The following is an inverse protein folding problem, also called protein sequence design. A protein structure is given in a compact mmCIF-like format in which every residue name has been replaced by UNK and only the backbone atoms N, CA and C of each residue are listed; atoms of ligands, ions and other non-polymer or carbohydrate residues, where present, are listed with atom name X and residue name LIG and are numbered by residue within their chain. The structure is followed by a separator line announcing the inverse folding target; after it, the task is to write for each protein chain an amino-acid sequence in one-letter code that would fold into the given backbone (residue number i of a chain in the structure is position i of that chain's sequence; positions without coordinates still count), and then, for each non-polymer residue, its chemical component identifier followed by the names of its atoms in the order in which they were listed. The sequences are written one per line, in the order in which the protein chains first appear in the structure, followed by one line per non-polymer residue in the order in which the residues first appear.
data_IF_750494202769
#
_entry.id   IF_750494202769
#
_cell.length_a   1.000
_cell.length_b   1.000
_cell.length_c   1.000
_cell.angle_alpha   90.00
_cell.angle_beta   90.00
_cell.angle_gamma   90.00
#
_symmetry.space_group_name_H-M   'P 1'
#
loop_
_entity.id
_entity.type
_entity.pdbx_description
1 polymer ?
#
# COMPACT_ATOMS: atom_id res chain seq x y z
N UNK A 1 38.41 69.69 -0.34
CA UNK A 1 38.70 69.23 0.99
C UNK A 1 36.87 68.22 1.21
N UNK A 2 37.34 66.75 1.56
CA UNK A 2 35.37 66.06 1.22
C UNK A 2 34.37 66.52 0.65
N UNK A 3 33.70 64.96 0.37
CA UNK A 3 33.95 63.85 -0.94
C UNK A 3 32.86 63.97 -1.41
N UNK A 4 32.93 62.75 -2.30
CA UNK A 4 32.57 61.85 -3.58
C UNK A 4 31.39 61.45 -3.00
N UNK A 5 30.21 61.31 -3.79
CA UNK A 5 29.75 60.18 -3.78
C UNK A 5 28.43 60.16 -5.18
N UNK A 6 28.23 59.62 -5.65
CA UNK A 6 26.89 59.57 -7.12
C UNK A 6 26.47 58.35 -7.19
N UNK A 7 25.39 58.84 -7.90
CA UNK A 7 24.34 57.97 -8.46
C UNK A 7 22.94 57.22 -7.77
N UNK A 8 21.69 57.86 -7.80
CA UNK A 8 20.41 57.74 -8.58
C UNK A 8 20.31 56.54 -9.13
N UNK A 9 19.05 56.10 -8.43
CA UNK A 9 17.91 55.22 -9.50
C UNK A 9 16.99 54.40 -8.55
N UNK A 10 15.61 55.46 -8.08
CA UNK A 10 14.29 55.43 -8.94
C UNK A 10 13.58 54.12 -8.17
N UNK A 11 12.84 54.31 -6.98
CA UNK A 11 11.06 53.84 -6.97
C UNK A 11 10.57 54.15 -7.92
N UNK A 12 9.53 53.55 -8.19
CA UNK A 12 8.14 53.89 -7.55
C UNK A 12 6.91 52.57 -8.33
N UNK A 13 6.49 52.40 -7.06
CA UNK A 13 5.58 51.59 -6.82
C UNK A 13 4.51 51.94 -7.49
N UNK A 14 3.68 50.60 -7.98
CA UNK A 14 1.93 50.77 -8.13
C UNK A 14 1.58 49.45 -7.87
N UNK A 15 1.31 48.98 -6.17
CA UNK A 15 0.24 48.20 -5.79
C UNK A 15 -1.27 48.50 -5.90
N UNK A 16 -2.04 47.74 -7.04
CA UNK A 16 -3.26 48.04 -6.96
C UNK A 16 -4.20 47.12 -5.66
N UNK A 17 -4.74 47.79 -4.74
CA UNK A 17 -5.70 47.22 -3.81
C UNK A 17 -7.33 46.68 -4.56
N UNK A 18 -7.51 46.43 -4.38
CA UNK A 18 -8.91 45.46 -4.06
C UNK A 18 -9.13 44.99 -3.09
N UNK A 19 -9.67 45.93 -2.55
CA UNK A 19 -10.63 46.22 -1.17
C UNK A 19 -12.34 46.16 -0.86
N UNK A 20 -12.56 44.29 -0.84
CA UNK A 20 -13.83 44.32 -0.38
C UNK A 20 -14.22 43.49 0.24
N UNK A 21 -14.49 43.70 1.79
CA UNK A 21 -14.58 42.94 2.80
C UNK A 21 -15.70 41.20 3.43
N UNK A 22 -15.14 40.34 3.58
CA UNK A 22 -15.94 39.18 3.87
C UNK A 22 -15.47 37.75 4.34
N UNK A 23 -15.12 37.48 5.49
CA UNK A 23 -15.06 36.45 6.00
C UNK A 23 -13.73 34.97 5.71
N UNK A 24 -12.65 35.59 6.14
CA UNK A 24 -11.53 34.33 6.25
C UNK A 24 -11.78 33.40 5.76
N UNK A 25 -10.50 33.27 4.45
CA UNK A 25 -10.12 32.46 3.59
C UNK A 25 -8.37 32.31 3.65
N UNK A 26 -7.75 31.78 4.39
CA UNK A 26 -6.15 31.56 3.93
C UNK A 26 -6.32 30.72 3.25
N UNK A 27 -6.02 31.28 1.50
CA UNK A 27 -5.94 30.59 0.50
C UNK A 27 -4.16 30.92 0.39
N UNK A 28 -3.06 30.00 1.00
CA UNK A 28 -1.88 30.13 0.34
C UNK A 28 -2.08 28.52 -0.55
N UNK A 29 -1.77 29.66 -2.24
CA UNK A 29 -1.35 29.07 -3.62
C UNK A 29 -0.34 28.58 -3.84
N UNK A 30 -0.01 27.21 -3.49
CA UNK A 30 1.00 26.82 -3.64
C UNK A 30 1.06 26.28 -5.17
N UNK A 31 1.73 27.19 -5.79
CA UNK A 31 2.13 26.86 -7.54
C UNK A 31 3.12 25.89 -7.38
N UNK A 32 3.17 24.53 -7.20
CA UNK A 32 3.91 23.64 -8.27
C UNK A 32 4.40 23.84 -9.57
N UNK A 33 5.80 24.26 -9.60
CA UNK A 33 6.52 24.15 -10.65
C UNK A 33 7.08 22.80 -10.62
N UNK A 34 7.01 22.42 -11.99
CA UNK A 34 7.53 21.24 -12.07
C UNK A 34 8.90 21.22 -12.48
N UNK A 35 9.39 21.07 -11.63
CA UNK A 35 11.31 20.39 -11.47
C UNK A 35 11.10 19.53 -10.81
N UNK A 36 11.95 18.33 -11.46
CA UNK A 36 12.29 17.26 -10.26
C UNK A 36 13.14 17.88 -8.78
N UNK A 37 12.33 17.74 -7.92
CA UNK A 37 12.53 18.27 -6.88
C UNK A 37 12.85 17.09 -6.34
N UNK A 38 14.97 16.90 -5.84
CA UNK A 38 15.55 16.00 -4.83
C UNK A 38 15.30 16.25 -3.49
N UNK A 39 14.97 14.80 -2.84
CA UNK A 39 14.91 15.31 -1.77
C UNK A 39 15.31 15.59 -0.55
N UNK A 40 15.49 17.21 -0.13
CA UNK A 40 16.20 17.28 1.10
C UNK A 40 16.58 16.86 2.16
N UNK A 41 17.49 15.91 1.99
CA UNK A 41 18.27 15.56 3.03
C UNK A 41 19.14 16.42 4.39
N UNK A 42 18.69 16.37 5.37
CA UNK A 42 19.06 16.64 6.44
C UNK A 42 20.33 15.75 7.14
N UNK A 43 21.64 16.33 7.83
CA UNK A 43 22.55 15.46 8.22
C UNK A 43 22.71 15.85 9.89
N UNK A 44 22.42 15.32 10.49
CA UNK A 44 22.21 15.57 12.05
C UNK A 44 23.35 14.42 12.72
N UNK A 45 24.87 14.76 12.50
CA UNK A 45 25.88 13.92 13.24
C UNK A 45 25.45 13.63 14.96
N UNK A 46 25.44 11.98 14.79
CA UNK A 46 25.36 11.44 16.49
C UNK A 46 26.71 11.42 17.20
N UNK A 47 26.76 11.46 18.16
CA UNK A 47 27.80 11.63 18.79
C UNK A 47 28.95 10.32 18.64
N UNK A 48 28.38 9.10 18.38
CA UNK A 48 28.84 7.60 18.46
C UNK A 48 29.52 7.78 16.98
N UNK A 49 30.51 6.75 17.18
CA UNK A 49 30.64 6.51 15.29
C UNK A 49 29.67 5.56 14.93
N UNK A 50 29.30 5.59 13.59
CA UNK A 50 28.17 4.75 13.09
C UNK A 50 28.32 3.25 13.21
N UNK A 51 29.37 2.33 13.73
CA UNK A 51 29.52 0.99 13.80
C UNK A 51 28.96 0.85 15.29
N UNK A 52 28.70 1.60 16.15
CA UNK A 52 28.37 1.52 17.42
C UNK A 52 26.69 1.31 17.59
N UNK A 53 26.30 1.99 17.11
CA UNK A 53 24.64 1.72 16.26
C UNK A 53 24.27 0.23 15.29
N UNK A 54 25.43 0.02 14.84
CA UNK A 54 25.18 -1.22 14.12
C UNK A 54 24.15 -2.14 14.61
N UNK A 55 22.87 -2.85 14.22
CA UNK A 55 22.25 -3.60 14.87
C UNK A 55 22.59 -4.88 15.13
N UNK A 56 22.92 -6.10 16.00
CA UNK A 56 22.79 -7.45 15.34
C UNK A 56 22.26 -8.14 14.82
N UNK A 57 22.36 -8.69 14.29
CA UNK A 57 21.32 -9.12 13.00
C UNK A 57 21.68 -10.72 12.76
N UNK A 58 22.32 -11.21 13.42
CA UNK A 58 22.85 -12.92 13.44
C UNK A 58 21.88 -13.65 13.25
N UNK A 59 20.33 -13.59 13.93
CA UNK A 59 19.29 -14.39 13.68
C UNK A 59 18.39 -14.43 13.37
N UNK A 60 18.75 -13.11 12.66
CA UNK A 60 17.55 -12.60 11.77
C UNK A 60 17.44 -12.89 10.08
N UNK A 61 15.84 -13.32 9.84
CA UNK A 61 15.89 -13.98 7.95
C UNK A 61 14.41 -12.71 7.80
N UNK A 62 15.01 -11.43 7.42
CA UNK A 62 13.95 -10.53 6.61
C UNK A 62 14.47 -9.77 5.92
N UNK A 63 14.30 -9.42 4.87
CA UNK A 63 14.52 -8.56 3.82
C UNK A 63 15.57 -7.62 3.93
N UNK A 64 15.16 -6.60 4.55
CA UNK A 64 16.27 -5.74 5.69
C UNK A 64 17.67 -6.03 5.89
N UNK A 65 17.61 -7.55 7.14
CA UNK A 65 18.66 -7.50 7.35
C UNK A 65 19.75 -8.73 6.47
N UNK A 66 19.13 -8.78 5.50
CA UNK A 66 19.67 -9.86 4.35
C UNK A 66 20.45 -8.49 3.18
N UNK A 67 20.19 -7.60 3.18
CA UNK A 67 20.63 -6.18 2.61
C UNK A 67 21.41 -5.25 3.58
N UNK A 68 21.84 -5.11 4.53
CA UNK A 68 22.03 -4.56 5.09
C UNK A 68 23.25 -4.48 5.79
N UNK A 69 24.37 -3.50 5.57
CA UNK A 69 25.68 -3.86 5.43
C UNK A 69 26.12 -2.57 6.19
N UNK A 70 27.40 -2.90 6.90
CA UNK A 70 28.43 -2.02 7.70
C UNK A 70 28.52 -0.17 6.48
N UNK A 71 28.57 -0.62 5.81
CA UNK A 71 29.06 0.21 4.76
C UNK A 71 27.52 1.46 4.53
N UNK A 72 26.75 0.42 4.43
CA UNK A 72 25.29 1.42 3.61
C UNK A 72 24.72 1.67 5.22
N UNK A 73 24.88 1.05 6.30
CA UNK A 73 24.61 1.62 7.82
C UNK A 73 25.19 3.20 7.58
N UNK A 74 26.50 2.89 7.62
CA UNK A 74 27.39 4.28 7.77
C UNK A 74 27.24 5.08 7.32
N UNK A 75 27.08 5.19 5.92
CA UNK A 75 26.54 6.37 5.21
C UNK A 75 25.23 6.97 5.30
N UNK A 76 24.30 6.15 5.96
CA UNK A 76 22.74 6.86 5.86
C UNK A 76 22.56 6.69 7.28
N UNK A 77 22.91 6.75 8.13
CA UNK A 77 22.77 6.83 9.87
C UNK A 77 22.52 8.29 10.56
N UNK A 78 23.24 8.74 10.05
CA UNK A 78 22.89 10.30 10.06
C UNK A 78 22.53 11.05 8.86
N UNK A 79 21.36 10.51 8.16
CA UNK A 79 20.65 11.08 7.38
C UNK A 79 19.23 11.37 7.94
N UNK A 80 18.52 12.20 7.48
CA UNK A 80 17.09 12.39 7.79
C UNK A 80 16.68 12.95 6.31
N UNK A 81 14.74 12.61 6.20
CA UNK A 81 14.09 13.31 5.71
C UNK A 81 13.80 14.91 6.21
N UNK A 82 13.18 15.45 4.96
CA UNK A 82 12.78 16.90 5.33
C UNK A 82 11.71 16.76 6.77
N UNK A 83 11.24 15.70 7.08
CA UNK A 83 9.79 15.56 8.09
C UNK A 83 10.89 15.07 9.41
N UNK A 84 12.48 14.74 9.44
CA UNK A 84 13.10 14.26 10.08
C UNK A 84 13.25 12.50 10.87
N UNK A 85 12.50 11.70 9.68
CA UNK A 85 11.99 10.43 9.67
C UNK A 85 13.49 9.45 9.30
N UNK A 86 14.33 8.86 10.13
CA UNK A 86 16.10 8.19 10.20
C UNK A 86 15.14 6.79 9.67
N UNK A 87 17.15 6.54 9.24
CA UNK A 87 17.13 5.35 8.85
C UNK A 87 16.64 3.80 10.29
N UNK A 88 17.33 4.71 11.26
CA UNK A 88 16.90 3.40 12.78
C UNK A 88 15.46 3.43 12.78
N UNK A 89 14.48 4.49 12.51
CA UNK A 89 12.81 4.42 12.24
C UNK A 89 12.67 3.39 11.29
N UNK A 90 13.00 3.54 10.09
CA UNK A 90 12.43 2.18 8.83
C UNK A 90 13.18 1.33 8.98
N UNK A 91 14.40 1.20 9.62
CA UNK A 91 14.56 -0.52 9.95
C UNK A 91 14.10 -1.41 11.86
N UNK A 92 13.50 -0.57 12.40
CA UNK A 92 13.35 -1.01 13.86
C UNK A 92 12.46 -2.07 13.78
N UNK A 93 11.06 -2.15 12.91
CA UNK A 93 10.55 -3.00 13.08
C UNK A 93 11.26 -4.39 12.45
N UNK A 94 12.19 -4.58 11.89
CA UNK A 94 13.45 -5.30 11.15
C UNK A 94 14.04 -6.04 12.58
N UNK A 95 14.81 -5.63 13.05
CA UNK A 95 15.28 -5.04 14.21
C UNK A 95 14.36 -5.97 14.98
N UNK A 96 13.42 -5.60 15.78
CA UNK A 96 12.59 -6.05 16.77
C UNK A 96 12.41 -7.77 15.99
N UNK A 97 12.20 -7.76 15.23
CA UNK A 97 11.23 -8.67 14.66
C UNK A 97 12.40 -9.63 14.03
N UNK A 98 12.96 -11.01 14.67
CA UNK A 98 14.07 -11.97 13.72
C UNK A 98 13.63 -12.32 12.26
N UNK A 99 12.02 -12.57 12.70
CA UNK A 99 11.01 -13.57 11.81
C UNK A 99 10.21 -13.42 11.76
N UNK A 100 8.87 -14.45 10.93
CA UNK A 100 7.78 -14.59 10.98
C UNK A 100 7.35 -15.81 10.71
N UNK A 101 6.56 -16.57 11.66
CA UNK A 101 6.26 -18.03 11.79
C UNK A 101 5.75 -18.23 10.54
N UNK A 102 5.13 -17.68 9.57
CA UNK A 102 4.45 -18.28 7.87
C UNK A 102 4.81 -17.54 6.99
N UNK A 103 5.97 -16.53 7.05
CA UNK A 103 6.71 -15.76 5.53
C UNK A 103 7.71 -15.49 6.46
N UNK A 104 8.74 -15.00 5.02
CA UNK A 104 9.58 -14.24 5.00
C UNK A 104 8.88 -13.08 5.21
N UNK A 105 9.63 -11.86 5.90
CA UNK A 105 8.79 -10.27 6.34
C UNK A 105 9.84 -9.09 5.47
N UNK A 106 9.75 -8.07 5.12
CA UNK A 106 10.59 -7.13 4.87
C UNK A 106 11.38 -6.50 5.60
N UNK A 107 10.95 -6.42 6.97
CA UNK A 107 11.88 -5.71 7.82
C UNK A 107 12.46 -4.24 7.99
N UNK A 108 11.25 -3.68 6.93
CA UNK A 108 11.76 -2.24 7.14
C UNK A 108 9.94 -1.31 6.61
N UNK A 109 10.35 -0.11 7.44
CA UNK A 109 9.01 0.51 6.66
C UNK A 109 9.53 2.04 5.96
N UNK A 110 8.87 2.82 5.26
CA UNK A 110 8.93 4.37 4.79
C UNK A 110 8.06 4.96 5.80
N UNK A 111 8.79 6.27 6.80
CA UNK A 111 8.02 6.92 7.06
C UNK A 111 7.16 8.27 6.63
N UNK A 112 7.66 8.11 5.25
CA UNK A 112 7.23 9.39 4.11
C UNK A 112 7.48 9.29 2.87
N UNK A 113 7.52 9.68 2.12
CA UNK A 113 7.59 9.55 0.39
C UNK A 113 9.17 9.85 0.04
N UNK A 114 9.70 10.94 0.70
CA UNK A 114 11.41 10.99 0.67
C UNK A 114 12.11 9.85 1.59
N UNK A 115 11.57 9.04 2.26
CA UNK A 115 12.70 7.80 2.65
C UNK A 115 12.51 6.85 1.60
N UNK A 116 11.96 6.62 0.61
CA UNK A 116 12.36 5.78 -0.05
C UNK A 116 13.54 6.49 -1.41
N UNK A 117 13.74 7.72 -1.07
CA UNK A 117 14.96 8.96 -1.87
C UNK A 117 16.29 8.81 -0.94
N UNK A 118 15.70 9.25 0.49
CA UNK A 118 16.52 9.64 0.99
C UNK A 118 17.85 8.19 1.29
N UNK A 119 16.85 7.05 1.74
CA UNK A 119 17.61 5.85 2.14
C UNK A 119 17.51 4.67 0.75
N UNK A 120 17.41 5.60 -0.42
CA UNK A 120 17.44 4.65 -1.46
C UNK A 120 18.52 3.52 -1.64
N UNK A 121 20.04 3.66 -1.17
CA UNK A 121 20.40 2.49 -0.68
C UNK A 121 20.21 1.39 0.08
N UNK A 122 19.38 1.56 0.77
CA UNK A 122 18.97 0.02 1.40
C UNK A 122 17.55 -0.28 0.97
N UNK A 123 16.53 0.78 0.72
CA UNK A 123 15.46 0.28 -0.11
C UNK A 123 15.35 -0.26 -1.36
N UNK A 124 16.32 0.05 -2.05
CA UNK A 124 16.55 -0.58 -3.68
C UNK A 124 17.22 -1.90 -3.60
N UNK A 125 18.03 -2.43 -2.75
CA UNK A 125 18.12 -3.55 -2.61
C UNK A 125 17.18 -4.29 -2.05
N UNK A 126 16.44 -3.90 -0.70
CA UNK A 126 15.35 -5.02 -0.35
C UNK A 126 13.97 -4.78 -1.08
N UNK A 127 13.52 -3.82 -1.71
CA UNK A 127 12.69 -4.27 -3.31
C UNK A 127 12.74 -5.01 -4.36
N UNK A 128 14.12 -4.98 -4.68
CA UNK A 128 14.50 -6.15 -5.73
C UNK A 128 14.20 -7.57 -4.92
N UNK A 129 14.96 -7.66 -3.31
CA UNK A 129 14.94 -8.98 -3.16
C UNK A 129 13.00 -9.51 -2.79
N UNK A 130 12.44 -8.13 -2.52
CA UNK A 130 10.69 -8.45 -2.09
C UNK A 130 10.17 -8.82 -3.09
N UNK A 131 10.44 -8.07 -4.52
CA UNK A 131 9.74 -8.34 -5.62
C UNK A 131 10.81 -9.20 -6.73
N UNK A 132 11.78 -10.11 -6.25
CA UNK A 132 12.18 -11.09 -7.27
C UNK A 132 12.43 -10.42 -8.23
N UNK A 133 13.07 -9.35 -8.19
CA UNK A 133 14.14 -8.66 -9.01
C UNK A 133 14.07 -7.70 -9.86
N UNK A 134 12.92 -7.35 -9.48
CA UNK A 134 12.35 -5.68 -9.90
C UNK A 134 12.94 -4.93 -9.06
N UNK A 135 14.18 -3.80 -10.16
CA UNK A 135 15.15 -3.09 -9.96
C UNK A 135 14.79 -1.61 -10.08
N UNK A 136 14.54 -1.04 -8.88
CA UNK A 136 13.73 0.32 -9.25
C UNK A 136 15.03 1.32 -9.68
N UNK A 137 15.78 1.12 -9.77
CA UNK A 137 17.30 1.96 -10.28
C UNK A 137 17.22 1.76 -12.23
N UNK A 138 17.03 0.60 -12.59
CA UNK A 138 16.67 0.57 -14.15
C UNK A 138 15.55 -0.24 -14.61
N UNK A 139 14.13 0.12 -13.59
CA UNK A 139 13.14 -0.32 -14.61
C UNK A 139 11.84 0.72 -13.93
N UNK A 140 11.23 0.99 -14.93
CA UNK A 140 9.93 1.53 -14.38
C UNK A 140 9.14 1.26 -14.01
N UNK A 141 7.29 1.51 -13.33
CA UNK A 141 6.04 1.21 -13.64
C UNK A 141 5.26 1.09 -14.07
N UNK A 142 4.67 0.61 -14.35
CA UNK A 142 3.09 0.57 -15.30
C UNK A 142 2.14 0.69 -14.40
N UNK A 143 1.28 1.58 -14.73
CA UNK A 143 0.02 1.14 -13.90
C UNK A 143 -1.13 1.33 -15.23
N UNK A 144 -2.42 -0.20 -15.39
CA UNK A 144 -3.11 -0.16 -15.62
C UNK A 144 -4.43 0.19 -15.02
N UNK A 145 -5.33 0.52 -14.89
CA UNK A 145 -6.52 0.55 -14.18
C UNK A 145 -7.63 0.49 -15.64
N UNK A 146 -7.52 0.17 -16.65
CA UNK A 146 -9.09 -0.09 -17.79
C UNK A 146 -9.38 -1.60 -17.41
N UNK A 147 -10.38 -1.45 -16.73
CA UNK A 147 -11.30 -2.68 -16.36
C UNK A 147 -11.49 -3.75 -17.82
N UNK A 148 -11.73 -2.71 -18.52
CA UNK A 148 -12.30 -3.78 -19.88
C UNK A 148 -11.55 -4.51 -20.73
N UNK A 149 -10.47 -4.38 -20.59
CA UNK A 149 -9.45 -5.79 -20.65
C UNK A 149 -9.23 -6.40 -19.89
N UNK A 150 -10.07 -6.83 -19.20
CA UNK A 150 -10.27 -8.43 -18.71
C UNK A 150 -11.97 -8.79 -18.98
N UNK A 151 -11.94 -9.47 -20.03
CA UNK A 151 -12.96 -9.65 -21.15
C UNK A 151 -13.71 -10.80 -20.54
N UNK A 152 -12.97 -11.87 -19.46
CA UNK A 152 -13.83 -12.92 -18.65
C UNK A 152 -13.19 -13.06 -17.39
N UNK A 153 -13.63 -13.26 -16.32
CA UNK A 153 -13.36 -13.41 -14.52
C UNK A 153 -14.22 -13.70 -14.10
N UNK A 154 -15.44 -14.75 -14.42
CA UNK A 154 -16.45 -15.54 -13.63
C UNK A 154 -16.06 -17.14 -13.21
N UNK A 155 -15.16 -17.46 -12.19
CA UNK A 155 -15.17 -18.74 -11.30
C UNK A 155 -16.32 -19.20 -10.71
N UNK A 156 -16.33 -20.19 -11.38
CA UNK A 156 -16.86 -21.53 -10.58
C UNK A 156 -17.53 -21.43 -9.17
N UNK A 157 -18.60 -20.96 -8.81
CA UNK A 157 -18.89 -20.71 -7.48
C UNK A 157 -19.30 -22.18 -6.54
N UNK A 158 -19.30 -23.43 -7.41
CA UNK A 158 -19.34 -24.46 -6.68
C UNK A 158 -17.63 -24.85 -5.47
N UNK A 159 -16.90 -23.69 -6.58
CA UNK A 159 -15.58 -23.89 -5.04
C UNK A 159 -15.01 -22.53 -4.51
N UNK A 160 -15.41 -21.26 -5.62
CA UNK A 160 -14.98 -19.72 -5.11
C UNK A 160 -16.18 -19.48 -4.33
N UNK A 161 -16.22 -19.20 -3.01
CA UNK A 161 -16.83 -18.68 -2.24
C UNK A 161 -17.00 -17.09 -2.51
N UNK A 162 -16.29 -16.26 -2.46
CA UNK A 162 -15.99 -14.70 -2.46
C UNK A 162 -14.56 -14.19 -3.73
N UNK A 163 -14.92 -13.09 -3.71
CA UNK A 163 -13.93 -12.53 -4.94
C UNK A 163 -13.65 -11.18 -4.01
N UNK A 164 -12.37 -10.64 -4.02
CA UNK A 164 -11.86 -9.59 -3.35
C UNK A 164 -11.02 -9.02 -4.76
N UNK A 165 -11.00 -7.52 -4.51
CA UNK A 165 -9.76 -7.08 -4.64
C UNK A 165 -8.90 -5.67 -4.15
N UNK A 166 -7.97 -5.30 -3.53
CA UNK A 166 -7.61 -4.66 -2.63
C UNK A 166 -6.55 -3.54 -2.98
N UNK A 167 -6.50 -2.18 -2.95
CA UNK A 167 -4.95 -1.81 -2.82
C UNK A 167 -4.65 -0.80 -1.75
N UNK A 168 -3.49 -0.33 -1.53
CA UNK A 168 -3.06 1.15 -0.83
C UNK A 168 -3.28 2.56 -1.42
N UNK A 169 -3.60 3.61 -0.73
CA UNK A 169 -3.24 4.71 -1.51
C UNK A 169 -2.99 5.49 -0.48
N UNK A 170 -1.58 6.25 -0.54
CA UNK A 170 -0.86 7.35 0.54
C UNK A 170 -1.25 8.98 -0.13
N UNK A 171 -1.67 9.94 0.64
CA UNK A 171 -1.84 11.52 0.52
C UNK A 171 -0.40 11.84 0.73
N UNK A 172 -0.16 12.86 -0.74
CA UNK A 172 0.99 13.42 -0.97
C UNK A 172 1.03 14.86 0.31
N UNK A 173 2.20 14.81 0.79
CA UNK A 173 2.68 15.84 1.58
C UNK A 173 2.26 15.61 3.51
N UNK A 174 1.26 14.65 3.20
CA UNK A 174 1.83 13.93 4.74
C UNK A 174 2.18 12.62 5.26
N UNK A 175 2.60 12.80 6.37
CA UNK A 175 4.02 11.78 6.69
C UNK A 175 2.98 10.01 6.74
N UNK A 176 3.56 8.87 6.62
CA UNK A 176 3.27 7.42 6.45
C UNK A 176 2.80 7.45 7.86
N UNK A 177 1.84 5.92 8.32
CA UNK A 177 1.38 5.83 9.26
C UNK A 177 2.37 5.87 11.04
N UNK A 178 3.67 5.18 10.27
CA UNK A 178 4.98 5.06 11.28
C UNK A 178 5.60 6.71 11.67
N UNK A 179 5.41 7.58 10.96
CA UNK A 179 6.09 8.53 11.41
C UNK A 179 4.51 9.88 11.96
N UNK A 180 3.33 9.88 11.17
CA UNK A 180 2.83 11.05 11.11
C UNK A 180 2.08 11.34 12.71
N UNK A 181 2.35 12.85 12.61
CA UNK A 181 1.11 12.86 14.26
C UNK A 181 0.16 12.56 14.16
N UNK A 182 -0.62 13.45 15.29
CA UNK A 182 -2.11 13.27 15.43
C UNK A 182 -2.71 13.68 14.22
N UNK A 183 -1.84 15.21 14.09
CA UNK A 183 -2.69 16.48 13.44
C UNK A 183 -2.18 16.04 11.57
N UNK A 184 -1.69 15.52 11.23
CA UNK A 184 -1.45 14.75 9.78
C UNK A 184 -2.75 14.08 9.64
N UNK A 185 -2.76 12.90 10.94
CA UNK A 185 -3.22 11.52 10.73
C UNK A 185 -5.07 12.23 10.47
N UNK A 186 -5.14 12.83 11.84
CA UNK A 186 -6.23 14.03 11.16
C UNK A 186 -6.41 14.50 10.04
N UNK A 187 -5.60 15.01 9.48
CA UNK A 187 -6.06 15.61 7.69
C UNK A 187 -6.10 14.62 6.93
N UNK A 188 -5.54 13.37 6.91
CA UNK A 188 -5.60 12.38 5.85
C UNK A 188 -7.02 11.85 6.06
N UNK A 189 -7.75 11.75 7.40
CA UNK A 189 -9.31 11.34 8.09
C UNK A 189 -10.51 12.36 7.27
N UNK A 190 -9.69 13.71 7.22
CA UNK A 190 -10.71 14.91 6.67
C UNK A 190 -10.56 14.79 5.36
N UNK A 191 -9.38 14.42 5.13
CA UNK A 191 -9.29 14.56 3.16
C UNK A 191 -10.29 13.80 2.37
N UNK A 192 -9.87 12.11 3.38
CA UNK A 192 -10.54 11.40 2.59
C UNK A 192 -11.92 11.13 2.83
N UNK A 193 -12.41 11.31 3.80
CA UNK A 193 -13.76 11.40 4.68
C UNK A 193 -14.58 12.25 3.60
N UNK A 194 -13.63 13.93 3.29
CA UNK A 194 -14.78 14.67 2.37
C UNK A 194 -14.71 14.38 1.65
N UNK A 195 -13.53 14.00 0.33
CA UNK A 195 -14.08 13.24 -0.56
C UNK A 195 -14.59 12.12 -0.97
N UNK A 196 -15.23 11.11 0.04
CA UNK A 196 -15.91 10.09 -0.09
C UNK A 196 -17.44 10.37 -0.21
N UNK A 197 -18.00 11.57 1.08
CA UNK A 197 -19.11 12.39 0.27
C UNK A 197 -19.47 12.47 -0.46
N UNK A 198 -18.66 12.68 -1.56
CA UNK A 198 -18.78 12.79 -2.46
C UNK A 198 -19.19 12.04 -3.81
N UNK A 199 -19.03 11.23 -3.40
CA UNK A 199 -19.60 9.66 -4.38
C UNK A 199 -21.03 9.80 -4.53
N UNK A 200 -21.57 8.80 -5.95
CA UNK A 200 -22.81 8.60 -5.51
C UNK A 200 -23.33 7.43 -6.26
N UNK A 201 -24.37 7.02 -6.73
CA UNK A 201 -24.71 6.47 -6.99
C UNK A 201 -24.48 4.69 -6.08
N UNK A 202 -23.99 3.75 -7.03
CA UNK A 202 -23.78 2.65 -6.13
C UNK A 202 -22.78 2.40 -5.02
N UNK A 203 -21.43 3.92 -5.54
CA UNK A 203 -20.53 3.80 -4.84
C UNK A 203 -20.88 5.14 -3.46
N UNK A 204 -22.03 5.31 -3.20
CA UNK A 204 -22.24 6.37 -2.29
C UNK A 204 -22.39 5.06 -0.95
N UNK A 205 -21.91 5.93 0.35
CA UNK A 205 -21.83 5.32 1.25
C UNK A 205 -21.43 6.13 2.61
N UNK A 206 -21.64 5.57 3.64
CA UNK A 206 -21.18 5.80 4.86
C UNK A 206 -19.86 6.04 5.47
N UNK A 207 -19.42 6.71 6.04
CA UNK A 207 -18.16 6.94 7.16
C UNK A 207 -18.73 6.02 8.69
N UNK A 208 -17.74 5.63 9.50
CA UNK A 208 -17.82 5.48 10.45
C UNK A 208 -16.27 5.65 11.08
N UNK A 209 -16.34 6.53 12.00
CA UNK A 209 -15.29 6.59 12.83
C UNK A 209 -15.45 5.84 14.13
N UNK A 210 -14.01 4.87 14.30
CA UNK A 210 -13.82 3.96 15.33
C UNK A 210 -13.80 4.43 16.82
N UNK A 211 -13.50 5.73 16.79
CA UNK A 211 -13.43 6.64 18.35
C UNK A 211 -14.87 6.47 18.29
N UNK A 212 -15.97 6.92 17.86
CA UNK A 212 -17.20 7.03 18.06
C UNK A 212 -18.40 5.80 17.64
N UNK A 213 -17.98 4.53 17.45
CA UNK A 213 -18.73 3.86 16.95
C UNK A 213 -19.63 3.33 18.04
N UNK A 214 -20.69 2.82 17.59
CA UNK A 214 -21.89 2.16 18.32
C UNK A 214 -20.99 0.69 18.73
N UNK A 215 -21.68 0.34 19.83
CA UNK A 215 -21.37 -1.19 19.84
C UNK A 215 -22.26 -2.09 18.55
N UNK A 216 -23.26 -1.76 18.45
CA UNK A 216 -24.13 -2.63 17.51
C UNK A 216 -23.43 -2.26 16.27
N UNK A 217 -23.07 -0.78 15.79
CA UNK A 217 -22.02 -0.70 14.40
C UNK A 217 -21.17 -1.65 14.48
N UNK A 218 -20.32 -1.36 15.52
CA UNK A 218 -18.75 -2.58 15.72
C UNK A 218 -19.01 -3.62 15.48
N UNK A 219 -20.31 -4.03 16.22
CA UNK A 219 -20.55 -6.24 16.04
C UNK A 219 -21.12 -6.31 14.76
N UNK A 220 -21.86 -5.29 14.27
CA UNK A 220 -22.34 -5.69 12.68
C UNK A 220 -21.27 -5.80 11.84
N UNK A 221 -20.15 -4.92 11.75
CA UNK A 221 -19.06 -4.46 10.79
C UNK A 221 -17.91 -5.92 11.26
N UNK A 222 -17.85 -6.01 12.35
CA UNK A 222 -17.37 -7.39 12.79
C UNK A 222 -17.99 -8.94 12.31
N UNK A 223 -19.32 -9.01 12.46
CA UNK A 223 -19.91 -9.89 11.40
C UNK A 223 -19.82 -9.90 10.10
N UNK A 224 -19.71 -8.67 9.56
CA UNK A 224 -19.71 -8.64 8.11
C UNK A 224 -18.32 -9.07 7.61
N UNK A 225 -17.28 -9.43 8.37
CA UNK A 225 -16.06 -9.07 8.67
C UNK A 225 -15.05 -7.74 7.80
N UNK A 226 -15.78 -6.91 7.94
CA UNK A 226 -15.11 -5.46 7.04
C UNK A 226 -14.31 -4.77 8.42
N UNK A 227 -14.63 -5.24 9.47
CA UNK A 227 -13.76 -4.02 10.85
C UNK A 227 -12.51 -4.63 10.73
N UNK A 228 -11.68 -3.55 11.02
CA UNK A 228 -10.53 -4.13 11.09
C UNK A 228 -9.46 -3.50 12.70
N UNK A 229 -9.03 -4.46 13.34
CA UNK A 229 -9.03 -4.37 14.82
C UNK A 229 -7.88 -3.69 15.02
N UNK A 230 -7.23 -3.37 16.34
CA UNK A 230 -6.39 -2.63 16.76
C UNK A 230 -5.02 -3.23 16.39
N UNK A 231 -4.03 -2.83 16.03
CA UNK A 231 -2.56 -4.10 15.14
C UNK A 231 -2.09 -4.24 16.60
N UNK A 232 -2.33 -5.60 16.60
CA UNK A 232 -1.85 -6.83 17.82
C UNK A 232 -0.16 -7.20 17.19
N UNK A 233 -0.32 -7.41 15.83
CA UNK A 233 1.08 -7.69 15.46
C UNK A 233 2.11 -7.02 15.42
N UNK A 234 3.41 -7.61 16.01
CA UNK A 234 4.29 -6.53 16.66
C UNK A 234 5.40 -6.14 15.42
N UNK A 235 4.79 -6.79 14.28
CA UNK A 235 5.46 -6.02 13.03
C UNK A 235 4.93 -4.16 12.95
N UNK A 236 3.89 -4.36 13.31
CA UNK A 236 3.01 -3.38 13.02
C UNK A 236 3.35 -2.31 14.54
N UNK A 237 3.38 -3.18 15.07
CA UNK A 237 3.88 -2.16 16.91
C UNK A 237 4.97 -1.42 16.97
N UNK A 238 6.00 -2.30 16.30
CA UNK A 238 6.96 -1.53 16.63
C UNK A 238 8.01 -1.34 15.65
N UNK A 239 6.53 -0.88 14.64
CA UNK A 239 6.68 -0.07 13.10
C UNK A 239 5.99 1.34 13.98
N UNK A 240 5.49 1.29 14.66
CA UNK A 240 5.09 2.56 15.55
C UNK A 240 3.48 3.11 14.93
N UNK A 241 3.12 2.05 13.72
CA UNK A 241 1.50 2.19 13.49
C UNK A 241 0.71 2.12 14.39
N UNK A 242 0.36 1.72 16.01
CA UNK A 242 -0.23 1.55 16.54
C UNK A 242 -0.57 3.01 17.46
N UNK A 243 0.24 4.12 17.33
CA UNK A 243 0.07 5.15 17.90
C UNK A 243 -1.07 5.86 18.09
N UNK A 244 -1.10 6.37 19.26
CA UNK A 244 -2.72 6.93 19.24
C UNK A 244 -4.34 6.11 19.40
N UNK A 245 -4.05 5.40 18.68
CA UNK A 245 -5.77 4.47 18.51
C UNK A 245 -6.11 4.67 19.83
N UNK A 246 -7.65 4.67 19.14
CA UNK A 246 -8.09 4.61 17.55
C UNK A 246 -7.98 6.42 17.08
N UNK A 247 -7.99 7.30 17.50
CA UNK A 247 -7.72 8.39 17.07
C UNK A 247 -7.44 8.45 15.73
N UNK A 248 -8.43 9.41 14.55
CA UNK A 248 -8.26 9.52 13.45
C UNK A 248 -8.63 8.36 12.88
N UNK A 249 -9.22 7.04 12.75
CA UNK A 249 -9.08 5.47 12.39
C UNK A 249 -11.14 5.23 11.96
N UNK A 250 -11.10 4.86 10.89
CA UNK A 250 -12.53 4.58 10.59
C UNK A 250 -12.52 3.95 9.28
N UNK A 251 -13.70 3.38 9.35
CA UNK A 251 -14.05 2.34 8.06
C UNK A 251 -15.31 3.31 6.86
N UNK A 252 -15.03 3.51 5.58
CA UNK A 252 -16.58 3.75 4.98
C UNK A 252 -16.61 2.59 3.92
N UNK A 253 -17.41 2.56 4.09
CA UNK A 253 -18.37 1.11 2.73
C UNK A 253 -19.46 2.03 2.24
N UNK A 254 -19.71 1.55 1.02
CA UNK A 254 -21.38 1.55 0.06
C UNK A 254 -22.35 1.00 0.78
N UNK A 255 -23.28 1.55 0.50
CA UNK A 255 -24.75 0.91 0.95
C UNK A 255 -25.36 -0.34 0.63
N UNK A 256 -24.10 -0.89 -0.25
CA UNK A 256 -24.60 -2.25 -1.11
C UNK A 256 -23.37 -3.36 -0.31
N UNK A 257 -22.40 -2.74 0.31
CA UNK A 257 -21.04 -3.50 1.18
C UNK A 257 -20.26 -4.09 0.41
N UNK A 258 -19.98 -3.21 -1.02
CA UNK A 258 -19.39 -4.13 -1.42
C UNK A 258 -18.04 -3.02 -2.04
N UNK A 259 -17.78 -2.12 -1.68
CA UNK A 259 -16.99 -1.30 -1.86
C UNK A 259 -16.67 -0.75 -0.42
N UNK A 260 -15.11 -0.87 -0.30
CA UNK A 260 -14.94 -0.48 1.19
C UNK A 260 -13.45 0.87 1.46
N UNK A 261 -13.18 1.52 2.33
CA UNK A 261 -12.06 2.19 2.54
C UNK A 261 -11.78 1.60 3.83
N UNK A 262 -10.75 1.25 4.36
CA UNK A 262 -10.07 1.54 5.74
C UNK A 262 -9.65 3.12 5.86
N UNK A 263 -9.48 3.52 6.66
CA UNK A 263 -8.34 5.17 6.81
C UNK A 263 -7.79 4.90 8.01
N UNK A 264 -6.33 5.19 7.58
CA UNK A 264 -5.40 5.25 8.84
C UNK A 264 -5.12 3.87 9.46
N UNK A 265 -5.06 2.55 8.92
CA UNK A 265 -4.53 1.31 9.67
C UNK A 265 -3.20 1.27 9.37
N UNK A 266 -2.95 0.77 8.16
CA UNK A 266 -1.13 0.26 8.11
C UNK A 266 -1.00 1.25 7.05
N UNK A 267 -1.86 1.78 6.28
CA UNK A 267 -1.64 3.14 5.09
C UNK A 267 -3.09 4.07 5.51
N UNK A 268 -2.55 5.15 4.83
CA UNK A 268 -3.44 6.28 4.67
C UNK A 268 -5.08 5.96 4.07
N UNK A 269 -4.90 4.72 3.41
CA UNK A 269 -6.19 4.18 2.94
C UNK A 269 -6.05 2.95 2.08
N UNK A 270 -7.11 1.74 2.53
CA UNK A 270 -6.96 0.79 2.08
C UNK A 270 -8.30 0.25 1.14
N UNK A 271 -8.50 0.79 -0.22
CA UNK A 271 -9.63 0.68 -0.67
C UNK A 271 -9.64 -0.55 -1.29
N UNK A 272 -11.10 -1.14 -1.05
CA UNK A 272 -11.33 -2.63 -1.25
C UNK A 272 -12.49 -2.64 -1.96
N UNK A 273 -12.89 -3.70 -2.99
CA UNK A 273 -14.08 -3.89 -3.42
C UNK A 273 -14.12 -5.35 -3.32
N UNK A 274 -15.33 -5.72 -3.41
CA UNK A 274 -15.10 -7.76 -2.57
C UNK A 274 -16.90 -8.04 -3.00
N UNK A 275 -17.20 -9.25 -3.27
CA UNK A 275 -18.76 -9.49 -3.11
C UNK A 275 -18.34 -11.45 -3.08
N UNK A 276 -19.24 -11.40 -2.57
CA UNK A 276 -20.13 -13.26 -2.55
C UNK A 276 -19.94 -13.53 -3.97
N UNK A 277 -19.21 -14.97 -3.98
CA UNK A 277 -19.41 -15.62 -5.66
C UNK A 277 -18.06 -15.38 -6.14
N UNK A 278 -18.39 -15.17 -7.52
CA UNK A 278 -16.81 -15.78 -8.27
C UNK A 278 -16.71 -14.99 -9.36
N UNK A 279 -17.18 -13.54 -9.28
CA UNK A 279 -17.61 -12.48 -10.15
C UNK A 279 -16.58 -11.65 -10.19
N UNK A 280 -15.20 -11.98 -10.50
CA UNK A 280 -13.65 -11.53 -10.16
C UNK A 280 -14.09 -9.98 -11.33
N UNK A 281 -14.52 -9.90 -12.58
CA UNK A 281 -14.55 -9.15 -13.78
C UNK A 281 -15.68 -7.67 -12.75
N UNK A 282 -16.57 -8.16 -12.24
CA UNK A 282 -17.03 -6.92 -11.96
C UNK A 282 -16.68 -6.40 -10.76
N UNK A 283 -16.21 -7.32 -9.89
CA UNK A 283 -15.31 -6.76 -8.59
C UNK A 283 -14.19 -5.55 -8.96
N UNK A 284 -13.35 -6.22 -10.34
CA UNK A 284 -12.47 -5.18 -10.53
C UNK A 284 -12.66 -3.91 -11.55
N UNK A 285 -13.90 -3.88 -12.18
CA UNK A 285 -14.43 -3.02 -12.76
C UNK A 285 -15.24 -1.85 -11.69
N UNK A 286 -15.62 -2.31 -10.79
CA UNK A 286 -16.18 -1.49 -9.25
C UNK A 286 -15.00 -0.86 -8.39
N UNK A 287 -13.53 -1.65 -8.30
CA UNK A 287 -12.51 -1.03 -7.90
C UNK A 287 -11.99 0.05 -8.99
N UNK A 288 -12.10 -0.14 -9.98
CA UNK A 288 -11.72 0.74 -11.05
C UNK A 288 -11.99 2.26 -10.72
N UNK A 289 -13.35 1.89 -11.16
CA UNK A 289 -14.54 2.91 -11.28
C UNK A 289 -14.31 3.94 -10.28
N UNK A 290 -14.67 3.00 -8.53
CA UNK A 290 -14.24 3.56 -7.51
C UNK A 290 -12.91 4.12 -7.04
N UNK A 291 -11.34 3.50 -7.66
CA UNK A 291 -10.51 4.27 -7.75
C UNK A 291 -10.72 5.50 -8.55
N UNK A 292 -10.98 5.86 -9.57
CA UNK A 292 -10.97 6.81 -10.46
C UNK A 292 -11.18 7.86 -9.55
N UNK A 293 -13.21 7.67 -9.26
CA UNK A 293 -13.93 8.59 -9.12
C UNK A 293 -13.08 9.36 -7.93
N UNK A 294 -12.48 8.06 -7.01
CA UNK A 294 -12.10 8.84 -5.72
C UNK A 294 -10.64 9.55 -5.64
N UNK A 295 -9.40 8.78 -6.97
CA UNK A 295 -8.28 9.15 -7.26
C UNK A 295 -7.98 10.28 -7.97
N UNK A 296 -8.76 9.91 -9.01
CA UNK A 296 -8.43 11.30 -10.34
C UNK A 296 -8.91 12.18 -9.81
N UNK A 297 -10.80 12.20 -9.31
CA UNK A 297 -11.81 13.25 -9.20
C UNK A 297 -11.65 14.24 -8.15
N UNK A 298 -12.19 13.42 -6.87
CA UNK A 298 -12.57 14.36 -5.69
C UNK A 298 -11.47 14.09 -5.17
N UNK A 299 -10.22 14.04 -5.05
CA UNK A 299 -8.95 14.34 -4.06
C UNK A 299 -8.31 15.52 -4.63
N UNK A 300 -8.15 15.12 -5.98
CA UNK A 300 -7.33 16.68 -7.36
C UNK A 300 -8.21 17.08 -6.90
N UNK A 301 -9.71 17.54 -6.71
CA UNK A 301 -10.36 18.78 -7.37
C UNK A 301 -10.20 19.83 -5.46
N UNK A 302 -9.99 18.55 -4.54
CA UNK A 302 -9.25 19.94 -3.23
C UNK A 302 -7.69 19.80 -3.27
N UNK A 303 -7.03 19.67 -4.24
CA UNK A 303 -5.67 20.10 -4.41
C UNK A 303 -4.82 19.22 -3.70
N UNK A 304 -5.26 17.73 -3.42
CA UNK A 304 -4.45 16.83 -3.01
C UNK A 304 -4.00 15.86 -4.11
N UNK A 305 -2.89 15.29 -3.97
CA UNK A 305 -2.09 14.33 -4.63
C UNK A 305 -2.04 12.98 -4.08
N UNK A 306 -1.77 11.82 -4.64
CA UNK A 306 -1.33 10.88 -4.46
C UNK A 306 0.30 10.70 -4.61
N UNK A 307 0.43 9.94 -3.48
CA UNK A 307 2.16 9.38 -3.07
C UNK A 307 2.31 8.47 -4.94
N UNK A 308 3.26 8.86 -5.80
CA UNK A 308 3.57 8.51 -6.82
C UNK A 308 4.93 8.51 -7.56
N UNK A 309 5.37 7.65 -8.52
CA UNK A 309 6.25 8.37 -9.19
C UNK A 309 6.78 6.72 -10.33
N UNK A 310 7.64 7.02 -11.07
CA UNK A 310 7.30 6.37 -12.48
C UNK A 310 8.43 5.01 -12.29
N UNK A 311 9.31 4.94 -11.29
CA UNK A 311 9.96 3.78 -11.00
C UNK A 311 9.31 3.20 -9.81
N UNK A 312 8.52 3.66 -8.72
CA UNK A 312 7.87 2.83 -7.75
C UNK A 312 6.61 2.47 -7.91
N UNK A 313 6.15 3.19 -9.24
CA UNK A 313 4.70 3.26 -8.92
C UNK A 313 3.53 3.74 -7.46
N UNK A 314 2.92 3.42 -6.99
CA UNK A 314 2.21 3.92 -5.78
C UNK A 314 2.73 4.08 -4.51
N UNK A 315 3.58 4.73 -3.88
CA UNK A 315 4.28 4.95 -3.03
C UNK A 315 3.10 4.68 -1.81
N UNK A 316 3.58 3.45 -0.87
CA UNK A 316 3.06 2.75 0.66
C UNK A 316 3.79 2.92 1.96
N UNK A 317 3.53 2.73 2.69
CA UNK A 317 4.65 2.90 4.32
C UNK A 317 5.11 0.98 3.74
N UNK A 318 4.37 0.14 3.13
CA UNK A 318 5.79 -1.33 3.32
C UNK A 318 5.97 -1.35 2.04
N UNK A 319 7.39 -1.96 1.75
CA UNK A 319 8.14 -1.98 0.99
C UNK A 319 6.84 -2.93 -0.47
N UNK A 320 6.71 -3.66 0.51
CA UNK A 320 6.15 -4.98 -0.68
C UNK A 320 4.67 -4.57 -0.97
N UNK A 321 4.31 -3.57 -0.51
CA UNK A 321 2.89 -3.12 -1.16
C UNK A 321 3.02 -1.75 -2.42
N UNK A 322 4.86 -1.92 -2.82
CA UNK A 322 4.65 -0.27 -3.73
C UNK A 322 3.95 -1.28 -5.14
N UNK A 323 4.26 -0.38 -6.19
CA UNK A 323 3.63 -1.07 -7.19
C UNK A 323 2.14 -0.16 -7.75
N UNK A 324 1.26 -1.58 -7.51
CA UNK A 324 0.16 -1.69 -7.93
C UNK A 324 -0.38 -1.14 -6.65
N UNK A 325 0.36 -1.73 -5.37
CA UNK A 325 -0.02 -2.08 -4.07
C UNK A 325 -1.31 -3.63 -4.31
N UNK A 326 -1.95 -3.98 -5.14
CA UNK A 326 -2.92 -4.74 -5.70
C UNK A 326 -2.70 -5.71 -4.90
N UNK A 327 -3.70 -6.77 -4.23
CA UNK A 327 -4.00 -7.89 -3.97
C UNK A 327 -5.65 -8.21 -4.42
N UNK A 328 -5.62 -8.44 -5.63
CA UNK A 328 -6.83 -9.77 -5.78
C UNK A 328 -6.41 -10.86 -5.83
N UNK A 329 -7.57 -11.77 -5.38
CA UNK A 329 -8.13 -13.02 -4.40
C UNK A 329 -9.49 -13.25 -4.33
N UNK A 330 -9.28 -14.41 -4.11
CA UNK A 330 -10.39 -15.48 -3.54
C UNK A 330 -10.44 -16.38 -2.53
N UNK A 331 -11.45 -16.71 -1.76
CA UNK A 331 -11.87 -17.75 -0.72
C UNK A 331 -12.35 -18.96 -2.10
N UNK A 332 -11.48 -19.54 -1.96
CA UNK A 332 -11.75 -21.26 -2.76
C UNK A 332 -11.57 -22.15 -2.10
N UNK A 333 -12.15 -23.11 -2.20
CA UNK A 333 -12.66 -24.51 -1.31
C UNK A 333 -11.49 -25.87 -2.34
N UNK A 334 -10.55 -26.31 -2.01
CA UNK A 334 -9.74 -27.17 -3.01
C UNK A 334 -9.29 -28.30 -1.68
N UNK A 335 -10.32 -29.16 -1.31
CA UNK A 335 -10.11 -30.04 -0.25
C UNK A 335 -9.28 -31.30 -0.82
N UNK A 336 -9.25 -31.36 -2.06
CA UNK A 336 -8.01 -32.50 -2.53
C UNK A 336 -6.61 -32.25 -2.90
N UNK A 337 -6.84 -30.91 -3.60
CA UNK A 337 -5.45 -30.16 -4.39
C UNK A 337 -4.85 -29.48 -3.11
N UNK A 338 -5.00 -29.29 -1.93
CA UNK A 338 -4.57 -28.98 -0.64
C UNK A 338 -3.45 -29.99 0.18
N UNK A 339 -3.68 -31.34 -0.12
CA UNK A 339 -3.47 -32.47 0.04
C UNK A 339 -2.51 -33.07 -1.13
N UNK A 340 -2.43 -32.37 -1.67
CA UNK A 340 -1.34 -32.71 -2.92
C UNK A 340 0.17 -32.26 -2.46
N UNK A 341 0.85 -33.14 -3.03
CA UNK A 341 2.56 -32.67 -2.43
C UNK A 341 2.73 -31.97 -3.69
N UNK A 342 2.36 -31.26 -4.90
CA UNK A 342 2.60 -31.03 -6.07
C UNK A 342 2.09 -29.34 -5.61
N UNK A 343 1.12 -29.06 -4.56
CA UNK A 343 0.63 -27.88 -4.53
C UNK A 343 1.33 -26.27 -4.39
N UNK A 344 2.35 -26.43 -3.31
CA UNK A 344 3.03 -25.62 -3.35
C UNK A 344 3.84 -25.20 -4.55
N UNK A 345 4.52 -26.38 -5.69
CA UNK A 345 5.21 -25.72 -6.97
C UNK A 345 3.75 -25.35 -8.27
N UNK A 346 2.93 -25.91 -7.83
CA UNK A 346 1.98 -25.02 -8.56
C UNK A 346 1.88 -23.79 -8.88
N UNK A 347 1.68 -23.33 -7.02
CA UNK A 347 1.04 -21.97 -6.68
C UNK A 347 2.34 -20.90 -7.01
N UNK A 348 3.64 -21.60 -7.04
CA UNK A 348 5.41 -20.69 -7.07
C UNK A 348 4.85 -20.49 -8.91
N UNK A 349 4.83 -21.30 -9.70
CA UNK A 349 4.62 -21.31 -10.91
C UNK A 349 3.60 -20.53 -11.89
N UNK A 350 2.31 -20.72 -11.04
CA UNK A 350 1.75 -19.49 -11.23
C UNK A 350 1.52 -18.00 -10.51
N UNK A 351 2.20 -17.88 -9.52
CA UNK A 351 2.79 -16.63 -9.23
C UNK A 351 1.82 -16.16 -7.99
N UNK A 352 0.89 -17.38 -7.62
CA UNK A 352 0.32 -16.90 -6.81
C UNK A 352 0.24 -17.49 -5.18
N UNK A 353 0.11 -16.87 -4.24
CA UNK A 353 -0.06 -17.04 -2.85
C UNK A 353 -0.96 -17.84 -1.89
N UNK A 354 -0.71 -18.79 -0.74
CA UNK A 354 -2.01 -19.17 -0.04
C UNK A 354 -2.01 -18.95 1.47
N UNK A 355 -3.17 -18.09 2.15
CA UNK A 355 -3.25 -17.62 3.93
C UNK A 355 -4.14 -18.31 3.88
N UNK A 356 -4.66 -18.19 5.07
CA UNK A 356 -5.57 -18.94 5.94
C UNK A 356 -6.66 -18.11 5.39
N UNK A 357 -7.78 -18.29 6.12
CA UNK A 357 -9.29 -17.88 5.66
C UNK A 357 -9.59 -16.46 6.07
N UNK A 358 -8.72 -16.13 6.88
CA UNK A 358 -8.99 -14.78 7.87
C UNK A 358 -8.19 -13.69 7.36
N UNK A 359 -6.80 -14.64 6.50
CA UNK A 359 -5.69 -13.54 6.09
C UNK A 359 -4.48 -14.23 6.97
N UNK A 360 -3.78 -12.96 6.76
CA UNK A 360 -1.88 -13.69 6.77
C UNK A 360 -1.51 -14.27 7.81
N UNK A 361 -2.11 -14.12 9.47
CA UNK A 361 -2.13 -14.63 10.21
C UNK A 361 -2.74 -15.84 11.14
N UNK A 362 -3.19 -16.65 10.41
CA UNK A 362 -4.48 -17.55 10.23
C UNK A 362 -4.55 -18.59 9.56
N UNK A 363 -4.74 -19.69 9.66
CA UNK A 363 -4.84 -21.40 9.36
C UNK A 363 -6.24 -21.07 8.28
N UNK A 364 -6.30 -22.28 7.52
CA UNK A 364 -7.01 -22.53 6.70
C UNK A 364 -8.54 -23.44 7.47
N UNK A 365 -9.60 -22.72 7.19
CA UNK A 365 -10.83 -23.42 8.36
C UNK A 365 -11.22 -24.11 6.68
N UNK A 366 -11.51 -25.36 7.03
CA UNK A 366 -12.51 -26.05 6.69
C UNK A 366 -12.15 -26.15 4.91
N UNK A 367 -10.67 -26.48 4.43
CA UNK A 367 -10.33 -26.82 3.26
C UNK A 367 -10.75 -25.17 2.39
N UNK A 368 -10.71 -24.25 3.00
CA UNK A 368 -11.23 -22.73 2.46
C UNK A 368 -9.71 -22.29 2.32
N UNK A 369 -8.98 -21.62 1.18
CA UNK A 369 -7.55 -20.61 1.01
C UNK A 369 -8.11 -19.40 0.44
N UNK A 370 -7.34 -18.77 0.99
CA UNK A 370 -7.19 -17.40 0.39
C UNK A 370 -5.92 -17.70 -0.95
N UNK A 371 -6.17 -17.69 -1.84
CA UNK A 371 -5.50 -17.43 -2.78
C UNK A 371 -5.28 -15.74 -3.95
N UNK A 372 -4.35 -15.44 -4.01
CA UNK A 372 -4.26 -14.09 -4.37
C UNK A 372 -2.74 -13.56 -4.93
N UNK A 373 -2.55 -12.98 -5.85
CA UNK A 373 -1.40 -12.35 -6.36
C UNK A 373 -0.49 -12.66 -5.64
N UNK A 374 1.06 -13.43 -5.61
CA UNK A 374 2.20 -12.81 -5.22
C UNK A 374 2.86 -11.69 -5.23
N UNK A 375 2.75 -11.37 -7.08
CA UNK A 375 3.76 -10.24 -6.98
C UNK A 375 2.78 -8.95 -7.09
N UNK A 376 3.74 -7.48 -6.86
CA UNK A 376 2.90 -6.12 -6.52
C UNK A 376 3.64 -5.21 -7.31
N UNK A 377 5.08 -5.40 -7.84
CA UNK A 377 5.77 -4.78 -9.05
C UNK A 377 6.03 -5.45 -9.72
N UNK A 378 6.33 -4.31 -11.09
CA UNK A 378 6.69 -4.93 -12.43
C UNK A 378 5.54 -5.67 -13.19
N UNK A 379 4.35 -5.75 -12.63
CA UNK A 379 2.86 -5.74 -13.58
C UNK A 379 1.57 -5.29 -13.18
N UNK A 380 1.22 -4.64 -14.41
CA UNK A 380 0.23 -4.11 -14.21
C UNK A 380 -1.03 -4.32 -13.01
N UNK A 381 -2.24 -3.45 -12.99
CA UNK A 381 -3.21 -4.14 -12.33
C UNK A 381 -3.94 -5.28 -12.78
N UNK A 382 -4.34 -5.13 -14.02
CA UNK A 382 -4.61 -5.39 -15.32
C UNK A 382 -3.97 -6.78 -15.28
N UNK A 383 -2.51 -6.53 -15.76
CA UNK A 383 -1.92 -8.22 -15.50
C UNK A 383 -1.92 -9.09 -14.46
N UNK A 384 -1.95 -8.46 -13.55
CA UNK A 384 -2.34 -9.20 -12.18
C UNK A 384 -3.70 -9.75 -12.00
N UNK A 385 -4.56 -8.79 -11.95
CA UNK A 385 -6.12 -9.50 -12.02
C UNK A 385 -6.05 -10.54 -13.07
N UNK A 386 -5.41 -10.57 -14.31
CA UNK A 386 -5.51 -11.69 -15.31
C UNK A 386 -5.02 -13.11 -14.89
N UNK A 387 -3.71 -12.25 -13.80
CA UNK A 387 -3.16 -13.79 -13.68
C UNK A 387 -3.96 -14.62 -12.16
N UNK A 388 -4.74 -13.73 -11.65
CA UNK A 388 -5.38 -14.28 -10.41
C UNK A 388 -6.44 -15.20 -11.05
N UNK A 389 -6.97 -14.35 -12.61
CA UNK A 389 -8.18 -15.39 -12.96
C UNK A 389 -7.87 -16.49 -13.77
N UNK A 390 -6.35 -16.72 -14.47
CA UNK A 390 -6.07 -18.43 -15.11
C UNK A 390 -5.35 -18.70 -13.63
N UNK A 391 -4.84 -18.32 -13.33
CA UNK A 391 -4.67 -19.34 -11.90
C UNK A 391 -5.32 -20.03 -11.56
N UNK A 392 -6.55 -19.17 -10.50
CA UNK A 392 -7.63 -19.65 -10.07
C UNK A 392 -8.29 -20.53 -10.65
N UNK A 393 -8.50 -20.15 -12.39
CA UNK A 393 -9.51 -21.40 -13.06
C UNK A 393 -8.47 -22.69 -13.11
N UNK A 394 -7.27 -22.70 -13.22
CA UNK A 394 -6.14 -23.65 -12.98
C UNK A 394 -6.30 -24.71 -11.90
N UNK A 395 -6.50 -24.17 -10.62
CA UNK A 395 -6.48 -24.44 -9.45
C UNK A 395 -8.00 -25.30 -9.27
N UNK A 396 -9.51 -25.02 -9.86
CA UNK A 396 -9.98 -24.95 -9.74
C UNK A 396 -10.28 -26.63 -10.74
N UNK A 397 -9.64 -26.60 -12.10
CA UNK A 397 -9.71 -27.39 -12.95
C UNK A 397 -8.98 -29.34 -12.51
N UNK A 398 -7.37 -28.08 -11.58
CA UNK A 398 -7.10 -29.83 -10.37
C UNK A 398 -7.72 -30.18 -9.86
N UNK A 399 -8.59 -29.17 -8.89
CA UNK A 399 -9.81 -29.94 -8.10
C UNK A 399 -10.81 -31.06 -8.72
N UNK A 400 -11.28 -30.61 -9.86
CA UNK A 400 -12.30 -31.45 -10.02
C UNK A 400 -11.52 -32.48 -11.05
N UNK A 401 -10.18 -32.71 -11.44
CA UNK A 401 -9.38 -33.95 -11.74
C UNK A 401 -9.26 -34.83 -10.69
N UNK A 402 -8.85 -33.70 -9.66
CA UNK A 402 -8.53 -34.86 -8.64
C UNK A 402 -9.82 -35.46 -7.86
N UNK A 403 -11.19 -35.15 -7.82
CA UNK A 403 -12.13 -35.68 -7.57
C UNK A 403 -12.46 -37.09 -8.41
N UNK A 404 -12.37 -36.64 -9.54
CA UNK A 404 -12.78 -38.00 -10.32
C UNK A 404 -11.21 -39.03 -10.48
N UNK A 405 -10.79 -38.77 -9.79
CA UNK A 405 -9.29 -39.83 -9.87
C UNK A 405 -8.40 -39.50 -10.97
N UNK A 406 -8.39 -38.46 -11.68
CA UNK A 406 -7.75 -38.13 -12.31
C UNK A 406 -6.24 -37.55 -11.84
N UNK A 407 -5.28 -37.75 -12.53
CA UNK A 407 -3.93 -37.46 -12.38
C UNK A 407 -3.90 -35.76 -12.78
N UNK A 408 -2.77 -34.61 -12.21
CA UNK A 408 -2.84 -33.11 -12.15
C UNK A 408 -1.40 -32.88 -12.85
N UNK A 409 -1.07 -32.22 -13.72
CA UNK A 409 0.43 -31.57 -14.03
C UNK A 409 0.69 -29.98 -12.82
N UNK A 410 1.90 -30.31 -12.86
CA UNK A 410 2.64 -29.11 -12.74
C UNK A 410 2.74 -27.91 -13.85
N UNK A 411 1.89 -27.20 -14.46
CA UNK A 411 1.66 -25.34 -14.76
C UNK A 411 3.56 -25.36 -14.90
N UNK A 412 4.03 -25.05 -16.11
CA UNK A 412 5.21 -24.09 -16.41
C UNK A 412 5.46 -23.01 -15.83
N UNK A 413 6.10 -22.32 -15.00
CA UNK A 413 6.66 -20.99 -14.70
C UNK A 413 6.07 -20.01 -15.47
N UNK A 414 5.61 -19.09 -15.00
CA UNK A 414 5.09 -17.83 -15.30
C UNK A 414 6.35 -16.71 -15.67
N UNK A 415 6.52 -16.14 -16.67
CA UNK A 415 7.39 -15.21 -16.85
C UNK A 415 7.38 -14.39 -15.34
N UNK A 416 8.61 -13.74 -14.96
CA UNK A 416 8.79 -12.75 -13.63
C UNK A 416 7.82 -11.35 -14.08
N UNK A 417 8.50 -10.57 -15.31
CA UNK A 417 7.69 -9.26 -15.24
C UNK A 417 6.70 -9.50 -16.48
N UNK A 418 5.80 -8.26 -16.18
CA UNK A 418 4.91 -8.32 -17.38
C UNK A 418 5.13 -8.01 -18.95
N UNK A 419 5.14 -7.94 -19.81
CA UNK A 419 4.94 -7.64 -21.10
C UNK A 419 4.57 -5.80 -21.11
N UNK A 420 5.64 -4.97 -21.84
CA UNK A 420 5.32 -3.45 -21.76
C UNK A 420 4.43 -3.23 -22.66
#
# INVERSE_FOLDING_TARGET
MAGTFCRLLAGRATTALFAAAGTGVLTTGYLLNQQNVKAAVQEKRKLFPPSADYPDLRKHNNCMAECLTPAIYSRLRDKMTPNGYTLDQCIQTGVDNPGHPFIKTVGMVAGDEESYEVFAEIFDPVIKARHNGYDPRTMKHHTDLDASKITHGQFDEHYVLSSRVRTGRSIRGLSLPPACTRAERREVENVVVTALAGLKGDLSGKYYSLTNMSEKDQQQLIDDHFLFDKPVSPLLTCAGMARDWPDARGIWHNNDKTFLIWINEEDHTRVISMEKGGNMKRVFERFCRGLKEVVERLIKERGWEFMWNERLGYVLTCPSNLGTGLRAGVHVKLPKLSKDPRFPKILENLRLQKRGTGGVDTAAVADVYDISNLDRMGRSEVELVQIVIDGVNYLVECEKRLEKGQDIKVPPPLPQFGRK
#
